data_IF_193500881080
#
_entry.id   IF_193500881080
#
_cell.length_a   1.000
_cell.length_b   1.000
_cell.length_c   1.000
_cell.angle_alpha   90.00
_cell.angle_beta   90.00
_cell.angle_gamma   90.00
#
_symmetry.space_group_name_H-M   'P 1'
#
loop_
_entity.id
_entity.type
_entity.pdbx_description
1 polymer ?
#
# COMPACT_ATOMS: atom_id res chain seq x y z
N UNK A 1 -1.53 16.76 40.79
CA UNK A 1 -1.88 17.12 39.80
C UNK A 1 -1.01 16.44 38.61
N UNK A 2 -1.19 15.20 38.17
CA UNK A 2 0.05 15.06 37.43
C UNK A 2 -0.93 13.40 36.18
N UNK A 3 -1.88 13.73 36.15
CA UNK A 3 -2.89 13.14 34.79
C UNK A 3 -2.68 13.61 33.55
N UNK A 4 -2.39 15.37 33.97
CA UNK A 4 -2.69 16.10 32.17
C UNK A 4 -1.13 15.58 31.24
N UNK A 5 -0.01 15.38 31.71
CA UNK A 5 1.12 15.20 30.90
C UNK A 5 1.06 13.83 29.90
N UNK A 6 0.60 12.84 30.52
CA UNK A 6 0.16 11.25 29.51
C UNK A 6 -0.94 11.84 28.03
N UNK A 7 -1.91 12.37 28.56
CA UNK A 7 -2.88 12.89 27.39
C UNK A 7 -2.57 13.92 26.22
N UNK A 8 -2.12 14.53 26.43
CA UNK A 8 -0.76 15.41 25.56
C UNK A 8 0.15 14.72 24.87
N UNK A 9 0.88 13.92 25.24
CA UNK A 9 1.47 13.04 24.73
C UNK A 9 1.02 12.41 23.44
N UNK A 10 -0.11 11.70 24.17
CA UNK A 10 -0.81 10.42 22.98
C UNK A 10 -1.52 11.43 21.76
N UNK A 11 -2.25 12.82 22.40
CA UNK A 11 -2.65 13.70 21.34
C UNK A 11 -1.75 13.99 20.65
N UNK A 12 -0.43 14.44 20.87
CA UNK A 12 0.78 15.13 19.99
C UNK A 12 1.18 13.85 19.16
N UNK A 13 0.99 12.49 19.51
CA UNK A 13 1.12 11.31 18.50
C UNK A 13 0.43 10.80 17.18
N UNK A 14 -1.04 11.28 17.85
CA UNK A 14 -2.05 11.24 16.75
C UNK A 14 -2.07 12.30 16.26
N UNK A 15 -1.46 13.34 16.03
CA UNK A 15 -1.39 14.44 15.21
C UNK A 15 -0.74 14.44 14.60
N UNK A 16 0.48 13.51 14.95
CA UNK A 16 1.78 13.45 14.16
C UNK A 16 1.37 12.31 12.97
N UNK A 17 0.46 11.56 13.60
CA UNK A 17 0.41 10.61 12.65
C UNK A 17 -0.33 10.75 11.36
N UNK A 18 -1.58 11.90 11.96
CA UNK A 18 -2.57 12.24 10.99
C UNK A 18 -1.62 13.25 9.97
N UNK A 19 -0.97 14.86 10.66
CA UNK A 19 -0.04 14.95 9.31
C UNK A 19 0.81 14.10 8.76
N UNK A 20 1.92 12.94 8.86
CA UNK A 20 2.15 12.08 8.27
C UNK A 20 1.90 11.56 7.13
N UNK A 21 0.35 11.14 7.61
CA UNK A 21 -0.56 10.42 6.15
C UNK A 21 -0.90 11.58 5.93
N UNK A 22 -1.32 13.01 6.01
CA UNK A 22 -1.70 13.86 4.99
C UNK A 22 -0.35 14.43 3.69
N UNK A 23 1.18 14.28 4.80
CA UNK A 23 2.09 14.67 4.14
C UNK A 23 2.31 13.20 2.92
N UNK A 24 2.00 12.39 3.06
CA UNK A 24 2.21 10.98 1.88
C UNK A 24 1.30 11.64 0.95
N UNK A 25 0.16 11.76 1.29
CA UNK A 25 -1.28 11.63 0.41
C UNK A 25 -0.83 12.99 -0.71
N UNK A 26 -0.13 14.43 0.01
CA UNK A 26 0.46 15.22 -0.99
C UNK A 26 1.70 14.73 -1.97
N UNK A 27 2.52 14.49 -0.80
CA UNK A 27 3.53 13.78 -1.79
C UNK A 27 3.54 12.76 -3.15
N UNK A 28 2.37 12.06 -3.10
CA UNK A 28 1.41 11.06 -3.91
C UNK A 28 0.96 11.60 -5.26
N UNK A 29 0.17 13.14 -4.76
CA UNK A 29 -0.08 13.67 -5.89
C UNK A 29 1.49 14.39 -6.75
N UNK A 30 1.69 14.95 -5.57
CA UNK A 30 2.95 15.65 -6.48
C UNK A 30 3.54 15.43 -7.38
N UNK A 31 4.08 13.56 -6.90
CA UNK A 31 4.92 12.89 -8.32
C UNK A 31 4.11 12.81 -9.10
N UNK A 32 2.86 12.46 -9.42
CA UNK A 32 1.83 12.60 -10.15
C UNK A 32 1.87 13.80 -11.19
N UNK A 33 1.64 14.35 -10.92
CA UNK A 33 1.82 16.11 -11.48
C UNK A 33 3.18 16.22 -12.13
N UNK A 34 4.26 15.92 -11.37
CA UNK A 34 5.47 15.65 -11.85
C UNK A 34 5.80 15.27 -13.03
N UNK A 35 5.43 13.82 -13.20
CA UNK A 35 5.73 13.04 -14.26
C UNK A 35 4.68 13.71 -15.32
N UNK A 36 3.30 14.31 -15.24
CA UNK A 36 2.79 14.60 -16.02
C UNK A 36 3.20 16.17 -16.77
N UNK A 37 3.78 16.97 -16.00
CA UNK A 37 4.75 17.73 -16.91
C UNK A 37 5.88 17.58 -17.28
N UNK A 38 7.11 16.36 -16.75
CA UNK A 38 7.74 15.85 -17.74
C UNK A 38 7.40 15.85 -18.99
N UNK A 39 6.05 14.45 -18.97
CA UNK A 39 5.63 14.42 -20.18
C UNK A 39 5.07 15.02 -21.39
N UNK A 40 4.48 16.31 -21.04
CA UNK A 40 4.16 17.14 -21.83
C UNK A 40 4.84 17.88 -22.19
N UNK A 41 6.14 18.66 -21.48
CA UNK A 41 7.23 18.94 -21.77
C UNK A 41 7.94 18.26 -22.89
N UNK A 42 8.25 16.66 -22.85
CA UNK A 42 9.05 15.56 -23.84
C UNK A 42 7.57 15.58 -24.73
N UNK A 43 6.73 15.87 -25.01
CA UNK A 43 5.75 15.71 -26.16
C UNK A 43 5.83 16.79 -26.67
N UNK A 44 5.92 17.76 -26.47
CA UNK A 44 6.39 19.30 -27.02
C UNK A 44 7.63 19.51 -27.80
N UNK A 45 8.76 18.86 -26.88
CA UNK A 45 10.07 18.43 -27.72
C UNK A 45 10.29 17.73 -28.82
N UNK A 46 9.38 16.13 -28.96
CA UNK A 46 9.59 15.93 -30.34
C UNK A 46 8.64 16.66 -30.88
N UNK A 47 7.63 16.92 -31.04
CA UNK A 47 6.71 17.67 -31.97
C UNK A 47 7.54 18.80 -32.78
N UNK A 48 8.69 19.47 -31.80
CA UNK A 48 9.23 20.89 -32.12
C UNK A 48 10.71 20.28 -32.61
N UNK A 49 11.49 19.17 -32.37
CA UNK A 49 12.17 18.26 -33.21
C UNK A 49 11.77 18.47 -34.14
N UNK A 50 10.79 17.59 -35.05
CA UNK A 50 10.71 17.61 -36.11
C UNK A 50 10.56 18.25 -37.34
N UNK A 51 10.17 19.59 -36.98
CA UNK A 51 10.27 20.88 -37.86
C UNK A 51 11.80 21.50 -37.83
N UNK A 52 12.29 21.36 -36.48
CA UNK A 52 13.56 22.15 -36.59
C UNK A 52 14.80 21.58 -37.08
N UNK A 53 14.90 20.33 -37.16
CA UNK A 53 15.92 19.51 -37.21
C UNK A 53 16.16 19.55 -38.92
N UNK A 54 14.86 19.50 -39.64
CA UNK A 54 14.59 19.53 -40.97
C UNK A 54 15.22 18.09 -41.66
N UNK A 55 15.58 17.36 -40.72
CA UNK A 55 16.05 15.76 -41.68
C UNK A 55 15.06 15.19 -42.55
N UNK A 56 13.93 15.39 -42.96
CA UNK A 56 13.54 14.64 -44.21
C UNK A 56 14.27 15.06 -45.33
N UNK A 57 15.08 15.55 -45.53
CA UNK A 57 15.62 15.53 -46.77
C UNK A 57 16.84 14.66 -47.12
N UNK A 58 17.24 14.02 -46.33
CA UNK A 58 18.73 13.27 -46.36
C UNK A 58 18.84 11.92 -45.78
N UNK A 59 17.68 11.66 -44.91
CA UNK A 59 17.78 10.28 -43.95
C UNK A 59 17.43 9.16 -44.83
N UNK A 60 17.61 7.88 -45.05
CA UNK A 60 17.08 6.85 -45.75
C UNK A 60 15.48 6.29 -45.36
N UNK A 61 14.99 7.10 -44.19
CA UNK A 61 13.90 6.55 -43.45
C UNK A 61 12.95 7.56 -43.80
N UNK A 62 12.13 7.73 -44.92
CA UNK A 62 11.31 8.84 -44.92
C UNK A 62 10.03 9.02 -44.08
N UNK A 63 9.83 8.33 -42.93
CA UNK A 63 9.32 8.77 -41.80
C UNK A 63 9.29 8.31 -41.09
N UNK A 64 10.76 8.44 -40.55
CA UNK A 64 10.84 8.12 -38.94
C UNK A 64 10.78 8.47 -37.93
N UNK A 65 10.20 9.81 -37.94
CA UNK A 65 9.43 10.20 -37.21
C UNK A 65 7.84 9.50 -36.63
N UNK A 66 7.55 8.86 -37.81
CA UNK A 66 6.40 8.10 -37.08
C UNK A 66 7.05 6.87 -36.32
N UNK A 67 7.93 6.16 -36.39
CA UNK A 67 8.38 5.34 -35.38
C UNK A 67 8.52 5.96 -34.28
N UNK A 68 9.40 7.18 -33.95
CA UNK A 68 9.65 8.01 -33.03
C UNK A 68 8.20 8.04 -32.58
N UNK A 69 7.42 8.79 -33.02
CA UNK A 69 5.81 8.58 -32.15
C UNK A 69 4.87 7.66 -31.74
N UNK A 70 5.52 6.61 -32.60
CA UNK A 70 4.65 5.29 -31.91
C UNK A 70 5.34 4.60 -31.05
N UNK A 71 6.66 4.92 -31.03
CA UNK A 71 7.72 4.50 -29.62
C UNK A 71 7.35 5.56 -27.97
N UNK A 72 6.95 6.73 -28.50
CA UNK A 72 6.73 7.84 -27.64
C UNK A 72 5.07 7.24 -27.08
N UNK A 73 4.34 7.31 -27.91
CA UNK A 73 2.68 7.09 -27.81
C UNK A 73 2.58 5.64 -27.15
N UNK A 74 3.56 4.56 -27.38
CA UNK A 74 3.59 3.41 -26.45
C UNK A 74 4.30 3.78 -24.73
N UNK A 75 5.22 4.11 -24.99
CA UNK A 75 5.88 4.65 -23.41
C UNK A 75 4.67 5.45 -22.82
N UNK A 76 3.59 6.49 -23.56
CA UNK A 76 2.82 7.37 -22.75
C UNK A 76 1.17 6.05 -21.85
N UNK A 77 1.29 5.09 -23.12
CA UNK A 77 0.24 4.76 -22.77
C UNK A 77 0.38 3.52 -21.59
N UNK A 78 1.83 2.70 -21.79
CA UNK A 78 2.15 2.43 -20.62
C UNK A 78 2.44 3.24 -19.17
N UNK A 79 2.89 4.15 -19.65
CA UNK A 79 2.55 5.07 -18.51
C UNK A 79 2.04 5.55 -17.77
N UNK A 80 0.07 5.92 -18.48
CA UNK A 80 -0.71 5.63 -17.86
C UNK A 80 -1.98 4.87 -17.36
N UNK A 81 -1.46 3.39 -18.00
CA UNK A 81 -2.17 2.43 -17.67
C UNK A 81 -1.23 2.23 -15.81
N UNK A 82 -0.23 2.51 -15.98
CA UNK A 82 0.94 1.84 -14.57
C UNK A 82 0.27 3.35 -13.70
N UNK A 83 0.16 4.40 -14.17
CA UNK A 83 -0.03 5.66 -12.94
C UNK A 83 -1.61 5.91 -12.39
N UNK A 84 -2.89 5.56 -13.49
CA UNK A 84 -3.79 5.21 -13.33
C UNK A 84 -4.38 3.98 -12.76
N UNK A 85 -4.31 2.63 -13.51
CA UNK A 85 -4.66 1.70 -12.62
C UNK A 85 -3.95 1.06 -11.73
N UNK A 86 -2.97 0.84 -12.19
CA UNK A 86 -1.92 -0.05 -10.81
C UNK A 86 -1.78 1.25 -9.43
N UNK A 87 -1.67 2.63 -9.97
CA UNK A 87 -1.74 2.82 -8.13
C UNK A 87 -2.86 3.16 -7.63
N UNK A 88 -4.02 3.40 -8.21
CA UNK A 88 -5.28 3.05 -7.72
C UNK A 88 -5.72 1.75 -7.47
N UNK A 89 -5.28 0.67 -8.19
CA UNK A 89 -5.91 -0.74 -7.67
C UNK A 89 -5.11 -1.45 -6.52
N UNK A 90 -3.72 -1.29 -6.56
CA UNK A 90 -2.50 -1.33 -5.83
C UNK A 90 -2.20 -0.50 -4.70
N UNK A 91 -2.81 0.86 -4.43
CA UNK A 91 -2.78 1.53 -4.20
C UNK A 91 -2.59 1.20 -2.21
N UNK A 92 -2.28 2.71 -1.78
CA UNK A 92 -2.07 2.11 -0.29
C UNK A 92 -3.55 1.45 0.62
N UNK A 93 -4.82 1.65 -0.21
CA UNK A 93 -5.98 1.05 0.45
C UNK A 93 -6.10 -0.51 0.43
N UNK A 94 -5.80 -0.90 -0.37
CA UNK A 94 -5.61 -1.95 -0.84
C UNK A 94 -4.36 -2.67 0.39
N UNK A 95 -3.20 -2.12 0.43
CA UNK A 95 -2.43 -3.06 1.56
C UNK A 95 -3.00 -2.91 2.79
N UNK A 96 -3.16 -1.52 3.18
CA UNK A 96 -4.18 -1.46 4.42
C UNK A 96 -5.47 -2.29 4.72
N UNK A 97 -6.32 -2.43 3.60
CA UNK A 97 -7.63 -3.81 3.55
C UNK A 97 -6.63 -5.17 4.07
N UNK A 98 -5.62 -5.45 3.01
CA UNK A 98 -4.76 -6.41 3.38
C UNK A 98 -4.12 -6.47 5.03
N UNK A 99 -3.28 -5.84 5.50
CA UNK A 99 -3.18 -5.69 6.99
C UNK A 99 -4.27 -5.91 8.20
N UNK A 100 -5.68 -5.61 7.82
CA UNK A 100 -6.31 -5.73 8.51
C UNK A 100 -6.98 -6.59 8.25
N UNK A 101 -7.20 -7.40 7.33
CA UNK A 101 -7.31 -8.73 6.84
C UNK A 101 -6.31 -10.09 7.93
N UNK A 102 -5.29 -9.87 7.65
CA UNK A 102 -4.12 -9.80 8.71
C UNK A 102 -4.10 -10.20 10.36
N UNK A 103 -4.21 -8.77 10.20
CA UNK A 103 -4.39 -8.89 11.63
C UNK A 103 -5.64 -9.40 12.63
N UNK A 104 -7.14 -9.39 12.00
CA UNK A 104 -7.87 -9.74 12.26
C UNK A 104 -7.89 -11.97 12.46
N UNK A 105 -6.93 -12.07 11.43
CA UNK A 105 -6.85 -13.49 11.37
C UNK A 105 -5.85 -14.07 12.71
N UNK A 106 -5.02 -12.69 13.15
CA UNK A 106 -3.84 -13.00 14.22
C UNK A 106 -4.75 -13.01 15.70
N UNK A 107 -5.79 -11.87 16.00
CA UNK A 107 -6.48 -11.62 16.80
C UNK A 107 -7.56 -13.31 17.22
N UNK A 108 -8.11 -13.39 16.19
CA UNK A 108 -8.86 -14.58 15.93
C UNK A 108 -8.33 -15.67 16.79
N UNK A 109 -6.32 -16.17 16.24
CA UNK A 109 -6.26 -16.96 16.89
C UNK A 109 -5.62 -17.31 17.98
N UNK A 110 -4.95 -15.78 18.41
CA UNK A 110 -4.63 -15.61 19.96
C UNK A 110 -6.36 -15.49 20.71
N UNK A 111 -7.84 -15.27 20.43
CA UNK A 111 -8.56 -15.79 21.18
C UNK A 111 -8.77 -16.93 21.29
N UNK A 112 -8.71 -17.70 20.05
CA UNK A 112 -8.92 -19.64 20.02
C UNK A 112 -7.45 -19.79 21.20
N UNK A 113 -6.28 -19.47 21.25
CA UNK A 113 -5.55 -20.03 22.07
C UNK A 113 -5.76 -19.66 23.94
N UNK A 114 -6.39 -18.29 23.93
CA UNK A 114 -6.69 -18.27 25.09
C UNK A 114 -7.69 -18.97 26.08
N UNK A 115 -8.85 -19.76 25.09
CA UNK A 115 -9.54 -20.33 25.20
C UNK A 115 -9.61 -21.75 25.37
N UNK A 116 -8.19 -22.09 24.77
CA UNK A 116 -7.75 -23.66 25.28
C UNK A 116 -6.91 -23.83 26.33
N UNK A 117 -6.23 -22.57 26.84
CA UNK A 117 -5.51 -22.30 27.91
C UNK A 117 -6.26 -22.62 29.04
N UNK A 118 -7.66 -21.63 28.93
CA UNK A 118 -8.66 -21.48 29.97
C UNK A 118 -9.29 -22.97 30.37
N UNK A 119 -9.99 -23.75 29.17
CA UNK A 119 -9.99 -24.82 29.35
C UNK A 119 -9.02 -26.12 29.76
N UNK A 120 -7.87 -25.83 29.76
CA UNK A 120 -6.79 -26.82 30.10
C UNK A 120 -6.61 -26.40 31.33
N UNK A 121 -6.92 -24.84 31.95
CA UNK A 121 -6.38 -24.74 33.60
C UNK A 121 -8.01 -25.12 34.36
N UNK A 122 -9.00 -25.19 33.31
CA UNK A 122 -10.08 -25.39 34.28
C UNK A 122 -10.18 -26.99 34.66
N UNK A 123 -10.07 -27.87 33.59
CA UNK A 123 -10.00 -29.15 33.31
C UNK A 123 -9.02 -29.79 34.51
N UNK A 124 -7.47 -29.38 34.40
CA UNK A 124 -7.15 -29.24 35.45
C UNK A 124 -7.03 -29.43 36.55
N UNK A 125 -8.05 -28.05 36.88
CA UNK A 125 -8.41 -27.98 38.19
C UNK A 125 -9.19 -28.96 39.02
N UNK A 126 -10.46 -29.28 38.11
CA UNK A 126 -11.17 -30.05 38.02
C UNK A 126 -11.07 -31.16 38.67
N UNK A 127 -9.78 -32.29 38.24
CA UNK A 127 -9.47 -33.42 38.12
C UNK A 127 -8.29 -33.23 39.65
N UNK A 128 -7.87 -32.00 39.29
CA UNK A 128 -7.18 -31.74 41.36
C UNK A 128 -8.16 -31.86 42.25
N UNK A 129 -9.31 -31.64 42.12
CA UNK A 129 -10.27 -31.85 43.06
C UNK A 129 -11.28 -32.79 43.40
N UNK A 130 -11.14 -33.76 42.21
CA UNK A 130 -12.16 -35.33 42.28
C UNK A 130 -11.32 -36.03 43.32
N UNK A 131 -12.16 -36.65 44.12
CA UNK A 131 -11.71 -37.13 45.03
C UNK A 131 -11.47 -39.31 44.49
N UNK A 132 -10.06 -39.55 44.66
CA UNK A 132 -9.93 -40.89 43.84
C UNK A 132 -11.01 -41.95 43.70
N UNK A 133 -11.18 -42.24 42.77
CA UNK A 133 -12.30 -43.42 41.89
C UNK A 133 -11.55 -44.66 42.45
N UNK A 134 -12.67 -45.15 43.43
CA UNK A 134 -12.30 -46.43 44.19
C UNK A 134 -12.89 -47.49 42.93
N UNK A 135 -11.44 -48.13 42.12
CA UNK A 135 -11.99 -48.86 41.81
C UNK A 135 -12.56 -50.29 42.18
N UNK A 136 -13.82 -49.95 42.28
CA UNK A 136 -14.31 -52.20 42.81
C UNK A 136 -14.61 -52.32 41.38
N UNK A 137 -13.76 -53.98 41.00
CA UNK A 137 -14.28 -54.29 40.34
C UNK A 137 -14.38 -55.64 41.00
N UNK A 138 -15.50 -56.66 40.55
CA UNK A 138 -16.25 -57.80 41.15
C UNK A 138 -15.51 -58.89 41.26
#
# INVERSE_FOLDING_TARGET
MFSNRKTNDRMDAEQREQYEYARKRIKQKKRLMQHFIVFLAGSLLLIIINPVLGIGKGFFIKNWFVWAILMWALLFLVHLLNVFILNRFMGKEWEDRQMDRLKAKQQAKIDQMALQVEKEITTSQVKKNEPPQETQNP
#
